data_IF_614349113494
#
_entry.id   IF_614349113494
#
_cell.length_a   1.000
_cell.length_b   1.000
_cell.length_c   1.000
_cell.angle_alpha   90.00
_cell.angle_beta   90.00
_cell.angle_gamma   90.00
#
_symmetry.space_group_name_H-M   'P 1'
#
loop_
_entity.id
_entity.type
_entity.pdbx_description
1 polymer ?
#
# COMPACT_ATOMS: atom_id res chain seq x y z
N UNK A 1 4.42 27.00 -10.60
CA UNK A 1 4.89 25.71 -9.43
C UNK A 1 3.73 26.00 -8.41
N UNK A 2 2.89 26.33 -7.98
CA UNK A 2 1.29 26.67 -7.24
C UNK A 2 0.42 25.55 -7.48
N UNK A 3 -0.23 25.57 -8.39
CA UNK A 3 -1.17 24.69 -8.76
C UNK A 3 -0.57 22.70 -8.51
N UNK A 4 0.79 22.61 -8.21
CA UNK A 4 0.90 20.91 -7.81
C UNK A 4 0.95 21.08 -6.21
N UNK A 5 1.38 22.01 -5.88
CA UNK A 5 1.44 22.37 -4.23
C UNK A 5 0.24 21.76 -3.79
N UNK A 6 -1.05 22.72 -4.24
CA UNK A 6 -2.70 22.51 -4.23
C UNK A 6 -3.00 21.59 -4.77
N UNK A 7 -2.65 20.54 -5.29
CA UNK A 7 -3.22 19.18 -5.47
C UNK A 7 -2.43 18.17 -4.64
N UNK A 8 -1.76 18.51 -3.79
CA UNK A 8 -0.96 17.36 -3.06
C UNK A 8 -1.22 18.13 -1.74
N UNK A 9 -1.75 19.24 -1.35
CA UNK A 9 -2.44 20.00 -0.07
C UNK A 9 -3.77 18.75 -0.16
N UNK A 10 -4.47 18.90 -1.64
CA UNK A 10 -5.81 18.40 -1.61
C UNK A 10 -5.69 16.69 -1.34
N UNK A 11 -4.65 16.55 -2.15
CA UNK A 11 -4.90 14.90 -1.85
C UNK A 11 -4.52 14.49 -0.36
N UNK A 12 -3.51 15.30 0.47
CA UNK A 12 -3.35 14.73 2.35
C UNK A 12 -4.57 15.04 2.85
N UNK A 13 -5.15 16.20 2.15
CA UNK A 13 -6.69 16.61 3.61
C UNK A 13 -7.70 15.26 2.88
N UNK A 14 -8.07 14.61 2.03
CA UNK A 14 -8.72 13.73 1.17
C UNK A 14 -8.29 12.55 1.80
N UNK A 15 -6.67 12.08 2.23
CA UNK A 15 -6.46 11.02 2.56
C UNK A 15 -6.47 10.71 4.13
N UNK A 16 -6.67 11.92 5.02
CA UNK A 16 -6.60 11.47 6.04
C UNK A 16 -8.56 11.40 6.42
N UNK A 17 -9.20 12.10 5.66
CA UNK A 17 -10.88 12.41 4.89
C UNK A 17 -11.52 10.76 4.81
N UNK A 18 -10.64 9.86 4.24
CA UNK A 18 -11.15 8.51 3.91
C UNK A 18 -9.74 7.53 4.28
N UNK A 19 -9.38 7.91 5.44
CA UNK A 19 -8.29 6.94 5.96
C UNK A 19 -8.77 5.46 6.33
N UNK A 20 -9.96 5.21 7.15
CA UNK A 20 -10.59 4.48 6.96
C UNK A 20 -10.30 3.16 8.08
N UNK A 21 -10.39 1.94 8.54
CA UNK A 21 -10.25 1.42 9.52
C UNK A 21 -8.89 0.76 9.30
N UNK A 22 -8.26 0.66 8.02
CA UNK A 22 -6.62 0.23 7.26
C UNK A 22 -5.85 1.56 7.59
N UNK A 23 -6.50 2.63 8.19
CA UNK A 23 -5.16 3.79 7.83
C UNK A 23 -4.97 4.64 6.60
N UNK A 24 -5.42 3.85 5.48
CA UNK A 24 -5.03 4.30 4.34
C UNK A 24 -6.34 3.44 3.11
N UNK A 25 -7.08 4.19 3.18
CA UNK A 25 -8.25 4.43 2.95
C UNK A 25 -8.15 4.63 1.35
N UNK A 26 -9.02 3.97 0.04
CA UNK A 26 -9.51 4.83 -1.11
C UNK A 26 -10.54 5.10 -1.62
N UNK A 27 -11.06 5.42 -2.20
CA UNK A 27 -12.79 5.56 -3.12
C UNK A 27 -12.70 4.13 -3.65
N UNK A 28 -13.85 4.14 -3.32
CA UNK A 28 -14.36 2.39 -3.86
C UNK A 28 -14.22 2.49 -5.32
N UNK A 29 -14.32 3.38 -6.00
CA UNK A 29 -13.82 3.36 -7.89
C UNK A 29 -12.34 3.44 -8.11
N UNK A 30 -11.29 3.65 -7.14
CA UNK A 30 -9.95 3.63 -7.22
C UNK A 30 -9.39 1.65 -6.66
N UNK A 31 -10.28 1.19 -6.04
CA UNK A 31 -10.21 0.22 -6.05
C UNK A 31 -10.64 -1.42 -7.22
N UNK A 32 -9.81 -0.88 -8.52
CA UNK A 32 -9.69 -1.37 -9.28
C UNK A 32 -8.47 -2.23 -9.88
N UNK A 33 -8.63 -2.90 -10.90
CA UNK A 33 -7.10 -3.19 -11.08
C UNK A 33 -5.82 -2.77 -10.98
N UNK A 34 -4.71 -3.26 -10.08
CA UNK A 34 -3.49 -2.50 -9.69
C UNK A 34 -4.02 -1.52 -8.65
N UNK A 35 -4.62 -1.89 -7.67
CA UNK A 35 -5.42 -0.83 -6.79
C UNK A 35 -4.17 -0.82 -6.05
N UNK A 36 -3.15 -2.17 -5.35
CA UNK A 36 -2.09 -1.69 -4.80
C UNK A 36 -0.93 -0.71 -4.97
N UNK A 37 -0.89 -0.56 -6.26
CA UNK A 37 -0.20 0.33 -6.92
C UNK A 37 -0.63 1.67 -7.02
N UNK A 38 -2.15 2.01 -6.96
CA UNK A 38 -2.37 3.07 -6.26
C UNK A 38 -2.50 3.39 -5.08
N UNK A 39 -2.27 2.60 -4.26
CA UNK A 39 -2.44 2.83 -2.34
C UNK A 39 -0.74 3.61 -2.67
N UNK A 40 0.36 2.25 -2.79
CA UNK A 40 1.56 2.98 -3.44
C UNK A 40 1.69 4.11 -3.34
N UNK A 41 1.37 4.69 -4.84
CA UNK A 41 1.32 5.88 -5.34
C UNK A 41 0.98 6.65 -4.00
N UNK A 42 -0.10 6.49 -3.66
CA UNK A 42 -0.81 7.67 -2.75
C UNK A 42 0.18 7.89 -1.70
N UNK A 43 0.69 6.81 -1.10
CA UNK A 43 2.15 6.76 -0.33
C UNK A 43 2.95 7.40 -0.77
N UNK A 44 3.77 7.45 -1.31
CA UNK A 44 4.67 8.27 -2.05
C UNK A 44 4.44 9.58 -2.16
N UNK A 45 3.44 9.92 -2.72
CA UNK A 45 2.75 11.38 -3.15
C UNK A 45 2.76 11.99 -1.48
N UNK A 46 1.83 11.23 -0.45
CA UNK A 46 2.06 11.80 1.13
C UNK A 46 3.23 12.29 1.81
N UNK A 47 4.56 11.29 1.36
CA UNK A 47 5.98 11.47 1.25
C UNK A 47 6.31 12.69 0.93
N UNK A 48 6.33 12.92 -0.25
CA UNK A 48 7.08 13.75 -1.26
C UNK A 48 5.75 15.65 -0.86
N UNK A 49 4.76 15.37 -0.26
CA UNK A 49 3.43 16.38 0.56
C UNK A 49 4.38 16.63 1.29
N UNK A 50 4.91 16.12 2.69
CA UNK A 50 5.14 16.55 3.53
C UNK A 50 6.68 16.86 3.76
N UNK A 51 7.33 16.42 2.50
CA UNK A 51 8.63 17.32 2.34
C UNK A 51 9.25 18.92 1.73
N UNK A 52 7.96 19.11 0.77
CA UNK A 52 7.68 20.39 0.35
C UNK A 52 6.63 21.02 1.53
N UNK A 53 5.84 20.52 2.78
CA UNK A 53 5.53 21.11 3.28
C UNK A 53 3.74 21.65 2.25
N UNK A 54 3.22 20.84 1.51
CA UNK A 54 1.62 21.00 1.17
C UNK A 54 1.31 20.27 1.04
N UNK A 55 1.17 20.11 3.00
CA UNK A 55 0.39 19.46 3.89
C UNK A 55 -1.19 19.72 4.13
N UNK A 56 -1.94 20.57 3.02
CA UNK A 56 -3.22 21.24 3.60
C UNK A 56 -3.28 21.27 4.88
N UNK A 57 -4.29 21.12 5.48
CA UNK A 57 -4.35 21.39 7.15
C UNK A 57 -3.72 20.57 8.07
N UNK A 58 -3.01 19.68 7.63
CA UNK A 58 -1.89 18.86 8.57
C UNK A 58 -0.40 19.24 8.48
N UNK A 59 0.29 18.80 9.75
CA UNK A 59 1.58 19.13 9.53
C UNK A 59 2.55 18.01 9.03
N UNK A 60 3.51 18.64 8.11
CA UNK A 60 4.22 17.41 7.96
C UNK A 60 4.77 16.17 8.30
N UNK A 61 4.93 16.46 9.78
CA UNK A 61 5.24 14.85 10.22
C UNK A 61 3.51 14.20 10.78
N UNK A 62 2.68 14.38 10.67
CA UNK A 62 1.34 13.94 10.58
C UNK A 62 1.36 13.04 8.83
N UNK A 63 1.16 14.27 7.89
CA UNK A 63 1.26 13.46 6.71
C UNK A 63 2.41 12.29 6.46
N UNK A 64 3.22 12.59 6.98
CA UNK A 64 4.11 11.51 6.86
C UNK A 64 3.77 9.86 7.43
N UNK A 65 3.24 10.21 8.86
CA UNK A 65 3.34 9.27 9.98
C UNK A 65 1.97 8.98 9.00
N UNK A 66 0.62 9.84 8.30
CA UNK A 66 -0.50 8.87 7.37
C UNK A 66 0.21 8.14 6.23
N UNK A 67 1.43 8.53 5.26
CA UNK A 67 2.07 7.99 4.35
C UNK A 67 2.49 6.84 5.12
N UNK A 68 2.74 6.57 6.18
CA UNK A 68 3.29 5.23 6.70
C UNK A 68 1.89 3.94 6.35
N UNK A 69 0.78 4.21 6.60
CA UNK A 69 -0.54 3.52 6.80
C UNK A 69 -0.65 3.14 5.88
N UNK A 70 -0.33 3.53 4.41
CA UNK A 70 -0.32 2.94 2.90
C UNK A 70 0.83 1.78 3.10
N UNK A 71 2.33 1.92 3.46
CA UNK A 71 3.04 1.13 3.53
C UNK A 71 2.48 -0.02 4.38
N UNK A 72 1.88 -0.18 5.50
CA UNK A 72 1.30 -0.84 6.55
C UNK A 72 0.18 -1.85 5.83
N UNK A 73 -0.46 -1.22 4.70
CA UNK A 73 -1.37 -1.74 4.17
C UNK A 73 -0.74 -3.07 3.09
N UNK A 74 0.49 -3.15 2.91
CA UNK A 74 1.06 -3.64 2.13
C UNK A 74 1.94 -4.48 2.79
N UNK A 75 1.83 -4.25 3.51
CA UNK A 75 2.47 -5.33 4.63
C UNK A 75 1.82 -5.69 5.81
N UNK A 76 0.70 -6.06 5.63
CA UNK A 76 -0.47 -7.05 5.92
C UNK A 76 -1.62 -6.26 6.76
N UNK A 77 -1.63 -4.51 7.28
CA UNK A 77 -2.75 -4.59 7.41
C UNK A 77 -3.68 -4.01 6.67
N UNK A 78 -4.23 -4.87 6.44
CA UNK A 78 -5.84 -4.45 5.27
C UNK A 78 -6.65 -6.13 5.88
N UNK A 79 -7.86 -5.50 4.82
CA UNK A 79 -8.59 -6.73 5.39
C UNK A 79 -8.57 -8.31 4.76
N UNK A 80 -7.26 -8.34 4.21
CA UNK A 80 -7.09 -9.52 4.31
C UNK A 80 -5.97 -10.52 5.36
N UNK A 81 -5.72 -9.47 6.19
CA UNK A 81 -4.39 -9.79 6.63
C UNK A 81 -3.13 -10.02 5.74
N UNK A 82 -2.77 -9.67 4.74
CA UNK A 82 -1.81 -10.44 3.39
C UNK A 82 -0.89 -9.21 3.34
N UNK A 83 0.43 -10.19 3.43
CA UNK A 83 1.33 -9.28 3.19
C UNK A 83 1.62 -9.41 1.20
N UNK A 84 1.31 -8.16 0.65
CA UNK A 84 1.40 -8.04 -0.89
C UNK A 84 2.61 -8.37 -1.37
N UNK A 85 3.54 -8.77 -1.25
CA UNK A 85 5.04 -9.36 -1.33
C UNK A 85 5.15 -10.46 -1.53
N UNK A 86 6.42 -11.22 -2.20
CA UNK A 86 6.29 -12.41 -2.06
C UNK A 86 8.05 -12.80 -1.46
N UNK A 87 8.04 -13.89 -1.27
CA UNK A 87 9.21 -14.74 -0.68
C UNK A 87 9.13 -13.52 0.99
N UNK A 88 8.44 -13.46 1.15
CA UNK A 88 8.66 -12.65 2.77
C UNK A 88 8.34 -13.43 4.45
N UNK A 89 8.88 -15.07 3.78
CA UNK A 89 8.79 -15.77 5.08
C UNK A 89 10.59 -15.60 5.72
N UNK A 90 11.39 -15.63 5.25
CA UNK A 90 12.59 -15.06 5.57
C UNK A 90 12.79 -14.30 6.51
N UNK A 91 11.77 -13.19 6.77
CA UNK A 91 11.73 -11.38 6.88
C UNK A 91 10.63 -11.20 8.10
N UNK A 92 10.18 -12.28 8.03
CA UNK A 92 8.77 -12.38 9.22
C UNK A 92 7.50 -12.15 8.35
N UNK A 93 6.96 -12.72 7.28
CA UNK A 93 6.44 -12.33 6.74
C UNK A 93 5.13 -13.71 6.56
N UNK A 94 4.36 -13.53 7.76
CA UNK A 94 3.56 -14.95 8.11
C UNK A 94 2.49 -15.48 7.03
N UNK A 95 1.85 -14.00 6.83
CA UNK A 95 0.86 -14.58 5.57
C UNK A 95 1.15 -13.92 4.18
N UNK A 96 2.19 -14.44 3.15
CA UNK A 96 2.81 -13.28 2.12
C UNK A 96 1.79 -14.06 0.95
N UNK A 97 2.23 -13.52 -0.18
CA UNK A 97 1.89 -13.75 -1.81
C UNK A 97 2.83 -14.58 -2.23
N UNK A 98 2.53 -15.98 -2.38
CA UNK A 98 3.59 -17.44 -2.78
C UNK A 98 2.93 -17.70 -4.27
N UNK A 99 1.86 -17.25 -4.59
CA UNK A 99 1.47 -17.09 -6.22
C UNK A 99 0.91 -15.89 -6.87
N UNK A 100 1.91 -15.83 -7.97
CA UNK A 100 1.93 -14.99 -8.76
C UNK A 100 1.76 -14.94 -10.28
N UNK A 101 1.29 -14.52 -11.00
CA UNK A 101 0.56 -14.63 -12.38
C UNK A 101 2.21 -13.98 -13.26
N UNK A 102 3.05 -15.04 -13.68
CA UNK A 102 4.13 -14.31 -14.58
C UNK A 102 4.23 -15.61 -15.28
N UNK A 103 5.04 -14.98 -16.57
CA UNK A 103 5.68 -15.91 -17.48
C UNK A 103 6.88 -17.01 -17.21
N UNK A 104 7.78 -16.60 -16.11
CA UNK A 104 8.82 -17.06 -15.52
C UNK A 104 8.41 -18.29 -14.11
N UNK A 105 6.42 -17.76 -13.74
CA UNK A 105 6.34 -19.05 -12.47
C UNK A 105 5.09 -19.33 -13.28
N UNK A 106 4.82 -20.14 -14.05
CA UNK A 106 3.82 -20.77 -14.44
C UNK A 106 3.00 -21.57 -13.70
N UNK A 107 1.37 -21.36 -14.24
CA UNK A 107 0.54 -22.19 -13.53
C UNK A 107 1.04 -23.75 -13.26
N UNK A 108 0.76 -24.55 -12.33
CA UNK A 108 0.76 -25.97 -12.47
C UNK A 108 2.25 -26.27 -12.01
N UNK A 109 3.09 -25.27 -12.01
CA UNK A 109 4.56 -25.91 -11.72
C UNK A 109 4.71 -25.57 -10.38
N UNK A 110 4.96 -26.77 -9.08
CA UNK A 110 4.87 -26.87 -8.17
C UNK A 110 6.13 -25.95 -7.17
N UNK A 111 7.25 -26.14 -8.06
CA UNK A 111 8.26 -25.16 -7.33
C UNK A 111 8.51 -24.54 -7.49
N UNK A 112 7.88 -23.56 -7.87
CA UNK A 112 7.95 -22.08 -7.94
C UNK A 112 6.60 -21.61 -7.28
N UNK A 113 6.01 -22.32 -6.12
CA UNK A 113 5.19 -22.05 -5.37
C UNK A 113 5.91 -21.65 -3.82
N UNK A 114 6.23 -20.52 -3.84
CA UNK A 114 6.77 -20.21 -1.99
C UNK A 114 5.77 -20.25 -1.04
N UNK A 115 5.05 -21.51 -1.09
CA UNK A 115 3.85 -22.00 -0.13
C UNK A 115 4.91 -22.32 0.91
N UNK A 116 4.63 -21.43 2.30
CA UNK A 116 5.11 -21.57 3.28
C UNK A 116 4.58 -23.16 3.96
N UNK A 117 5.81 -23.64 4.74
CA UNK A 117 5.00 -25.47 5.02
C UNK A 117 4.12 -25.43 5.78
N UNK A 118 3.72 -24.29 6.16
CA UNK A 118 2.26 -24.53 7.66
C UNK A 118 1.35 -24.18 6.81
N UNK A 119 0.81 -23.77 5.53
CA UNK A 119 -0.69 -23.37 5.24
C UNK A 119 -1.19 -24.59 4.33
N UNK A 120 -2.08 -25.00 4.88
CA UNK A 120 -3.15 -25.68 4.26
C UNK A 120 -4.37 -24.80 3.34
N UNK A 121 -4.66 -25.66 2.23
CA UNK A 121 -5.51 -25.63 1.26
C UNK A 121 -6.90 -25.81 2.06
#
# INVERSE_FOLDING_TARGET
MSGVRNQLSNLTDSSFAIAGPYGSGLRSWEYYWSSNRVKAIRGLLLVLASEIGATGGHTPAETRAQAAWYLHYLCGVNAMNMVYASNMSSVGGEHSVWRIYHGWFPYGHADYYGKPSGVVE
#
